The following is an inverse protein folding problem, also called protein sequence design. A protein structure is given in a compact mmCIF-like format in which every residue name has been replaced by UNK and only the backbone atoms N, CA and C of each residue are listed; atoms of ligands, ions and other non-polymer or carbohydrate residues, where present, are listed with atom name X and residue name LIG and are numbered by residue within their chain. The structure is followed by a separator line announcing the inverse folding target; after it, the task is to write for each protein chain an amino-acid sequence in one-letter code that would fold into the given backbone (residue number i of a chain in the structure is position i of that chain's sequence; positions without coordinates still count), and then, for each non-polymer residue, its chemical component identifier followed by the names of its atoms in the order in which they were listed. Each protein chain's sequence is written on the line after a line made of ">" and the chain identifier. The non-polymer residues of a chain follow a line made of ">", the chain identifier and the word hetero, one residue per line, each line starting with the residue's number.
data_IF_441114265495
#
_entry.id   IF_441114265495
#
_cell.length_a   1.000
_cell.length_b   1.000
_cell.length_c   1.000
_cell.angle_alpha   90.00
_cell.angle_beta   90.00
_cell.angle_gamma   90.00
#
_symmetry.space_group_name_H-M   'P 1'
#
loop_
_entity.id
_entity.type
_entity.pdbx_description
1 polymer ?
#
# COMPACT_ATOMS: atom_id res chain seq x y z
N UNK A 1 55.40 -2.07 -27.48
CA UNK A 1 54.43 -2.66 -28.27
C UNK A 1 54.55 -3.85 -27.43
N UNK A 2 53.26 -4.64 -27.13
CA UNK A 2 51.80 -4.36 -27.02
C UNK A 2 51.31 -4.72 -25.67
N UNK A 3 52.02 -4.91 -24.67
CA UNK A 3 51.54 -5.07 -22.78
C UNK A 3 51.02 -4.39 -21.99
N UNK A 4 51.03 -3.51 -22.74
CA UNK A 4 49.97 -2.37 -21.50
C UNK A 4 48.90 -2.15 -21.58
N UNK A 5 47.85 -2.36 -22.81
CA UNK A 5 46.80 -2.14 -23.57
C UNK A 5 45.17 -2.73 -23.28
N UNK A 6 45.65 -4.09 -22.79
CA UNK A 6 44.83 -4.66 -22.25
C UNK A 6 43.44 -4.79 -20.83
N UNK A 7 44.50 -3.74 -19.65
CA UNK A 7 43.41 -3.94 -18.66
C UNK A 7 42.20 -2.35 -18.98
N UNK A 8 42.39 -2.32 -19.75
CA UNK A 8 41.48 -0.84 -19.54
C UNK A 8 39.86 -0.95 -20.34
N UNK A 9 40.27 -2.34 -21.14
CA UNK A 9 38.82 -2.47 -21.79
C UNK A 9 37.63 -3.72 -21.27
N UNK A 10 38.02 -3.64 -19.56
CA UNK A 10 37.06 -4.67 -18.62
C UNK A 10 36.16 -3.94 -17.65
N UNK A 11 36.08 -2.40 -17.91
CA UNK A 11 35.37 -1.88 -17.15
C UNK A 11 34.33 -1.01 -17.38
N UNK A 12 33.88 -1.72 -19.11
CA UNK A 12 32.62 -1.29 -19.58
C UNK A 12 31.39 -1.87 -19.65
N UNK A 13 31.38 -2.99 -19.05
CA UNK A 13 30.07 -4.05 -19.18
C UNK A 13 29.07 -3.90 -17.60
N UNK A 14 30.35 -2.76 -16.74
CA UNK A 14 28.67 -2.91 -16.37
C UNK A 14 27.25 -2.02 -16.45
N UNK A 15 27.00 -2.47 -17.11
CA UNK A 15 25.45 -2.01 -17.36
C UNK A 15 24.22 -2.49 -16.00
N UNK A 16 23.58 -2.27 -15.93
CA UNK A 16 22.32 -1.60 -14.85
C UNK A 16 21.87 -2.56 -13.63
N UNK A 17 22.79 -3.80 -13.69
CA UNK A 17 22.61 -5.16 -12.96
C UNK A 17 22.02 -4.92 -11.45
N UNK A 18 23.19 -3.73 -11.19
CA UNK A 18 22.56 -3.16 -9.63
C UNK A 18 21.29 -2.67 -9.44
N UNK A 19 20.62 -2.13 -10.38
CA UNK A 19 19.27 -1.44 -10.63
C UNK A 19 18.07 -2.41 -10.48
N UNK A 20 18.59 -3.31 -10.97
CA UNK A 20 17.33 -4.33 -11.87
C UNK A 20 17.22 -5.12 -10.46
N UNK A 21 18.23 -5.35 -9.88
CA UNK A 21 18.02 -6.43 -8.43
C UNK A 21 17.42 -5.35 -7.30
N UNK A 22 17.63 -3.96 -7.40
CA UNK A 22 16.85 -3.38 -6.25
C UNK A 22 15.60 -2.96 -6.28
N UNK A 23 15.08 -3.01 -7.51
CA UNK A 23 13.67 -3.03 -8.29
C UNK A 23 13.07 -4.04 -7.78
N UNK A 24 13.51 -5.58 -8.24
CA UNK A 24 12.46 -6.23 -8.03
C UNK A 24 12.57 -6.71 -6.29
N UNK A 25 13.43 -6.36 -5.93
CA UNK A 25 13.22 -6.73 -4.69
C UNK A 25 12.23 -5.26 -3.61
N UNK A 26 12.33 -4.16 -4.21
CA UNK A 26 11.23 -3.24 -4.27
C UNK A 26 9.73 -3.64 -4.14
N UNK A 27 9.71 -4.48 -5.45
CA UNK A 27 8.41 -5.09 -5.90
C UNK A 27 8.19 -6.06 -4.90
N UNK A 28 8.74 -6.67 -4.77
CA UNK A 28 8.53 -7.64 -3.73
C UNK A 28 8.22 -7.08 -2.52
N UNK A 29 8.55 -6.70 -2.06
CA UNK A 29 8.17 -5.71 -0.32
C UNK A 29 7.27 -4.98 -0.94
N UNK A 30 6.58 -4.36 -1.94
CA UNK A 30 5.27 -3.69 -1.95
C UNK A 30 4.24 -5.20 -2.51
N UNK A 31 4.54 -6.05 -3.27
CA UNK A 31 3.65 -7.07 -2.84
C UNK A 31 3.73 -7.76 -1.77
N UNK A 32 4.09 -7.74 -1.43
CA UNK A 32 4.12 -8.54 0.04
C UNK A 32 3.23 -7.63 0.93
N UNK A 33 3.57 -6.18 0.81
CA UNK A 33 2.38 -5.30 1.57
C UNK A 33 1.10 -5.45 1.58
N UNK A 34 0.85 -5.61 -0.13
CA UNK A 34 -0.79 -5.65 -0.34
C UNK A 34 -1.29 -7.09 -0.47
N UNK A 35 -0.66 -8.10 -0.39
CA UNK A 35 -0.89 -9.52 -0.17
C UNK A 35 -1.71 -9.48 1.55
N UNK A 36 -0.72 -8.77 2.45
CA UNK A 36 -0.77 -8.28 3.80
C UNK A 36 -1.99 -7.81 4.50
N UNK A 37 -2.40 -6.77 3.83
CA UNK A 37 -3.52 -5.84 3.69
C UNK A 37 -4.35 -6.34 3.58
N UNK A 38 -4.81 -7.57 2.55
CA UNK A 38 -6.15 -8.24 2.34
C UNK A 38 -6.03 -9.25 2.94
N UNK A 39 -5.01 -10.11 3.22
CA UNK A 39 -4.63 -11.52 3.63
C UNK A 39 -4.84 -11.66 5.12
N UNK A 40 -4.86 -10.30 6.03
CA UNK A 40 -4.30 -10.49 7.27
C UNK A 40 -5.17 -9.89 8.06
N UNK A 41 -6.11 -9.82 9.73
CA UNK A 41 -6.34 -9.57 10.23
C UNK A 41 -5.82 -8.48 10.92
N UNK A 42 -6.08 -7.13 10.90
CA UNK A 42 -5.85 -5.94 11.63
C UNK A 42 -6.78 -4.86 12.19
N UNK A 43 -6.43 -4.32 13.38
CA UNK A 43 -6.88 -3.35 14.01
C UNK A 43 -5.69 -2.14 14.23
N UNK A 44 -6.49 -0.82 14.20
CA UNK A 44 -5.30 0.60 14.09
C UNK A 44 -6.10 1.62 14.24
N UNK A 45 -5.33 2.65 14.44
CA UNK A 45 -5.73 4.24 14.61
C UNK A 45 -4.64 4.79 14.03
N UNK A 46 -4.79 5.58 12.37
CA UNK A 46 -4.38 6.12 11.73
C UNK A 46 -4.68 7.39 11.03
N UNK A 47 -4.03 8.83 11.10
CA UNK A 47 -3.92 9.78 11.03
C UNK A 47 -3.82 10.14 9.08
N UNK A 48 -5.37 10.61 8.52
CA UNK A 48 -4.93 10.67 6.73
C UNK A 48 -4.88 12.44 7.35
N UNK A 49 -3.93 12.84 5.99
CA UNK A 49 -3.61 14.00 5.49
C UNK A 49 -3.94 14.49 4.46
N UNK A 50 -4.41 15.43 3.79
CA UNK A 50 -4.78 15.99 2.58
C UNK A 50 -4.74 17.50 2.18
N UNK A 51 -3.51 18.28 2.23
CA UNK A 51 -3.64 19.38 2.20
C UNK A 51 -3.77 19.90 3.67
N UNK A 52 -4.56 20.88 4.03
CA UNK A 52 -4.53 21.50 5.43
C UNK A 52 -5.62 20.51 5.90
N UNK A 53 -6.49 19.76 5.52
CA UNK A 53 -7.36 18.26 6.13
C UNK A 53 -6.55 17.62 6.97
N UNK A 54 -6.87 17.02 8.34
CA UNK A 54 -6.21 16.18 9.16
C UNK A 54 -7.63 15.05 9.70
N UNK A 55 -7.66 14.38 9.56
CA UNK A 55 -8.49 13.44 9.88
C UNK A 55 -7.94 12.30 10.74
N UNK A 56 -8.28 11.41 11.81
CA UNK A 56 -8.05 10.70 12.86
C UNK A 56 -8.95 9.57 12.50
N UNK A 57 -8.63 8.03 12.10
CA UNK A 57 -9.24 7.01 12.11
C UNK A 57 -9.14 5.55 12.77
N UNK A 58 -10.22 5.27 12.59
CA UNK A 58 -9.90 3.49 13.38
C UNK A 58 -10.37 2.47 12.13
N UNK A 59 -9.17 1.70 12.09
CA UNK A 59 -9.66 0.38 11.20
C UNK A 59 -9.79 -0.21 11.93
N UNK A 60 -10.44 -1.99 11.82
CA UNK A 60 -10.91 -3.34 11.64
C UNK A 60 -10.93 -3.91 10.33
N UNK A 61 -9.93 -4.99 10.19
CA UNK A 61 -9.98 -5.89 8.90
C UNK A 61 -9.91 -7.19 9.71
N UNK A 62 -10.77 -7.66 9.10
CA UNK A 62 -10.91 -9.05 9.77
C UNK A 62 -11.34 -10.11 8.56
N UNK A 63 -10.39 -10.98 8.19
CA UNK A 63 -10.64 -12.35 7.20
C UNK A 63 -11.02 -13.76 8.30
N UNK A 64 -11.67 -14.08 7.53
CA UNK A 64 -12.60 -15.12 7.36
C UNK A 64 -11.89 -16.55 7.00
N UNK A 65 -11.96 -17.72 7.63
CA UNK A 65 -10.83 -18.97 7.02
C UNK A 65 -11.79 -19.43 5.57
N UNK A 66 -13.04 -19.05 4.87
CA UNK A 66 -13.25 -19.14 3.71
C UNK A 66 -12.98 -17.77 2.93
N UNK A 67 -11.80 -17.20 3.00
CA UNK A 67 -11.66 -15.55 2.43
C UNK A 67 -12.07 -14.57 2.45
N UNK A 68 -13.23 -14.59 2.96
CA UNK A 68 -14.29 -13.77 3.62
C UNK A 68 -13.72 -12.48 4.19
N UNK A 69 -14.20 -11.33 3.85
CA UNK A 69 -13.13 -10.15 4.63
C UNK A 69 -14.48 -9.26 4.74
N UNK A 70 -14.97 -8.09 6.19
CA UNK A 70 -14.79 -7.59 7.07
C UNK A 70 -13.98 -6.15 7.32
N UNK A 71 -14.18 -4.89 6.85
CA UNK A 71 -13.41 -3.56 6.89
C UNK A 71 -14.38 -2.89 7.54
N UNK A 72 -14.09 -2.22 8.83
CA UNK A 72 -14.74 -1.49 9.17
C UNK A 72 -13.70 -0.09 8.86
N UNK A 73 -14.06 1.51 8.63
CA UNK A 73 -13.48 2.43 9.12
C UNK A 73 -14.13 3.52 9.93
N UNK A 74 -13.65 4.01 10.79
CA UNK A 74 -15.23 5.53 11.84
C UNK A 74 -13.83 6.08 12.13
N UNK A 75 -14.22 7.05 11.84
CA UNK A 75 -13.65 8.68 11.77
C UNK A 75 -13.60 8.93 13.08
N UNK A 76 -12.81 9.33 13.51
CA UNK A 76 -12.77 9.74 15.17
C UNK A 76 -12.54 11.16 15.58
N UNK A 77 -12.36 12.12 14.98
CA UNK A 77 -13.05 13.75 14.82
C UNK A 77 -13.27 14.63 13.47
N UNK A 78 -13.90 15.37 13.79
CA UNK A 78 -14.78 16.51 12.63
C UNK A 78 -15.99 15.70 12.65
N UNK A 79 -16.36 15.17 11.43
CA UNK A 79 -17.55 14.91 10.99
C UNK A 79 -17.59 13.53 10.87
N UNK A 80 -18.60 12.61 12.24
CA UNK A 80 -18.61 11.25 12.43
C UNK A 80 -19.07 10.52 10.75
N UNK A 81 -18.26 9.64 10.47
CA UNK A 81 -18.83 8.44 9.51
C UNK A 81 -18.23 7.25 9.71
N UNK A 82 -19.21 6.33 9.48
CA UNK A 82 -18.31 4.78 9.61
C UNK A 82 -18.86 4.63 8.02
N UNK A 83 -17.60 3.37 7.47
CA UNK A 83 -17.53 2.95 6.25
C UNK A 83 -17.32 1.39 6.82
N UNK A 84 -18.35 0.45 6.50
CA UNK A 84 -18.37 -1.19 6.91
C UNK A 84 -18.82 -1.54 5.55
N UNK A 85 -17.17 -2.55 5.01
CA UNK A 85 -17.46 -3.29 3.88
C UNK A 85 -17.27 -4.71 4.20
N UNK A 86 -18.10 -5.28 3.70
CA UNK A 86 -18.30 -6.98 3.82
C UNK A 86 -17.91 -7.52 2.29
N UNK A 87 -16.95 -7.70 1.68
CA UNK A 87 -16.45 -8.43 0.42
C UNK A 87 -16.77 -6.79 -0.19
N UNK A 88 -17.82 -7.08 -1.40
CA UNK A 88 -18.12 -6.16 -2.36
C UNK A 88 -19.00 -5.11 -2.35
N UNK A 89 -19.57 -5.26 -1.57
CA UNK A 89 -20.84 -3.94 -0.36
C UNK A 89 -20.14 -3.45 0.47
N UNK A 90 -20.73 -1.78 0.25
CA UNK A 90 -20.11 -1.18 1.20
C UNK A 90 -21.02 -0.19 1.71
N UNK A 91 -21.37 -0.02 3.29
CA UNK A 91 -22.15 0.85 3.53
C UNK A 91 -21.29 2.16 4.17
N UNK A 92 -21.53 3.32 3.93
CA UNK A 92 -21.66 4.48 4.57
C UNK A 92 -22.74 5.37 5.38
N UNK A 93 -22.35 4.78 6.96
CA UNK A 93 -23.30 5.73 7.74
C UNK A 93 -22.71 7.05 8.06
N UNK A 94 -23.73 8.05 8.02
CA UNK A 94 -23.54 9.40 8.65
C UNK A 94 -24.38 9.89 9.24
N UNK A 95 -24.37 9.53 10.45
CA UNK A 95 -24.93 9.74 11.81
C UNK A 95 -25.67 11.49 11.89
N UNK A 96 -25.04 12.38 11.74
CA UNK A 96 -25.75 13.66 11.49
C UNK A 96 -26.82 13.92 10.91
N UNK A 97 -26.42 13.55 9.53
CA UNK A 97 -27.90 13.60 8.66
C UNK A 97 -28.81 12.27 8.55
N UNK A 98 -28.54 11.10 9.10
CA UNK A 98 -29.59 10.21 9.53
C UNK A 98 -29.29 9.34 7.93
N UNK A 99 -28.58 9.64 7.33
CA UNK A 99 -28.36 9.00 5.95
C UNK A 99 -27.30 7.31 6.37
N UNK A 100 -27.74 6.36 5.24
CA UNK A 100 -26.71 5.28 4.89
C UNK A 100 -27.27 5.59 3.52
N UNK A 101 -25.45 5.73 3.22
CA UNK A 101 -25.21 5.11 1.77
C UNK A 101 -24.89 3.71 1.31
N UNK A 102 -25.76 3.08 -0.02
CA UNK A 102 -25.00 1.63 -0.22
C UNK A 102 -24.45 2.11 -1.41
N UNK A 103 -23.34 1.48 -1.18
CA UNK A 103 -23.40 1.37 -2.60
C UNK A 103 -22.56 -0.31 -2.93
N UNK A 104 -22.88 -1.09 -3.80
CA UNK A 104 -22.68 -2.50 -4.48
C UNK A 104 -22.28 -2.12 -5.60
N UNK A 105 -21.03 -1.16 -5.83
CA UNK A 105 -20.65 -0.80 -7.38
C UNK A 105 -18.93 -1.63 -6.68
N UNK A 106 -18.82 -2.87 -6.87
CA UNK A 106 -17.38 -3.57 -6.17
C UNK A 106 -16.64 -3.07 -6.43
N UNK A 107 -16.06 -1.91 -6.75
CA UNK A 107 -14.54 -1.29 -7.54
C UNK A 107 -14.09 -0.55 -6.57
N UNK A 108 -14.71 -0.11 -5.12
CA UNK A 108 -13.59 0.54 -4.24
C UNK A 108 -13.11 0.20 -3.30
N UNK A 109 -11.43 0.17 -3.95
CA UNK A 109 -10.56 -0.43 -3.50
C UNK A 109 -10.39 -0.74 -1.81
N UNK A 110 -10.18 -1.64 -1.35
CA UNK A 110 -9.72 -1.87 0.16
C UNK A 110 -8.14 -1.29 0.50
N UNK A 111 -7.80 -0.74 2.14
CA UNK A 111 -6.84 -0.80 2.32
C UNK A 111 -5.66 -1.29 1.89
N UNK A 112 -4.64 -0.65 0.98
CA UNK A 112 -4.36 0.70 0.91
C UNK A 112 -4.82 1.07 -0.37
N UNK A 113 -6.05 1.67 -0.48
CA UNK A 113 -6.81 2.62 -1.58
C UNK A 113 -5.82 2.80 -2.42
N UNK A 114 -4.54 3.19 -2.70
CA UNK A 114 -3.82 3.62 -3.87
C UNK A 114 -3.35 2.80 -4.59
N UNK A 115 -3.41 1.90 -4.58
CA UNK A 115 -2.25 0.71 -5.62
C UNK A 115 -3.47 0.07 -6.42
N UNK A 116 -2.79 -0.57 -7.10
CA UNK A 116 -3.30 -1.19 -8.10
C UNK A 116 -3.41 -2.73 -8.01
N UNK A 117 -4.36 -3.54 -8.40
CA UNK A 117 -4.80 -5.04 -8.43
C UNK A 117 -3.46 -5.67 -8.58
N UNK A 118 -2.71 -4.95 -9.63
CA UNK A 118 -1.63 -5.71 -10.22
C UNK A 118 -0.16 -5.07 -9.94
N UNK A 119 0.85 -4.71 -9.03
CA UNK A 119 2.00 -4.29 -8.30
C UNK A 119 2.77 -4.13 -9.77
N UNK A 120 2.91 -5.58 -10.27
CA UNK A 120 3.56 -5.59 -11.35
C UNK A 120 3.36 -4.23 -12.77
N UNK A 121 2.52 -4.23 -13.03
CA UNK A 121 2.44 -3.05 -13.80
C UNK A 121 2.92 -1.55 -13.60
N UNK A 122 3.10 -1.71 -12.17
CA UNK A 122 3.68 -0.08 -12.12
C UNK A 122 5.11 0.29 -12.60
N UNK A 123 6.05 -1.10 -12.94
CA UNK A 123 7.32 -1.21 -13.46
C UNK A 123 6.85 -0.69 -14.54
N UNK A 124 5.84 -0.34 -15.81
CA UNK A 124 5.44 0.31 -16.84
C UNK A 124 5.93 1.62 -16.89
N UNK A 125 5.11 2.30 -15.95
CA UNK A 125 4.93 3.46 -15.71
C UNK A 125 5.75 4.14 -14.59
N UNK A 126 6.33 3.66 -13.84
CA UNK A 126 7.45 4.10 -12.53
C UNK A 126 8.66 3.10 -12.05
N UNK A 127 9.59 3.84 -11.98
CA UNK A 127 10.68 3.01 -11.06
C UNK A 127 10.61 3.42 -10.06
N UNK A 128 10.54 1.78 -9.65
CA UNK A 128 10.30 1.53 -8.33
C UNK A 128 11.65 1.16 -7.82
N UNK A 129 11.87 1.89 -6.03
CA UNK A 129 13.20 1.61 -5.41
C UNK A 129 13.23 1.95 -4.07
N UNK A 130 13.85 0.95 -3.45
CA UNK A 130 13.65 0.76 -1.62
C UNK A 130 14.82 1.83 -1.48
N UNK A 131 13.68 2.25 -0.55
CA UNK A 131 14.68 3.78 0.49
C UNK A 131 15.31 2.98 1.30
N UNK A 132 15.13 4.34 2.21
CA UNK A 132 15.95 4.05 3.49
C UNK A 132 15.00 2.95 4.36
N UNK A 133 15.61 2.73 5.77
CA UNK A 133 14.89 2.04 7.02
C UNK A 133 14.46 3.07 8.05
N UNK A 134 13.32 2.82 8.56
CA UNK A 134 13.14 4.08 9.69
C UNK A 134 11.89 2.93 10.59
N UNK A 135 11.21 4.10 11.11
CA UNK A 135 10.51 3.45 12.48
C UNK A 135 9.10 4.03 11.78
N UNK A 136 8.07 3.49 12.02
CA UNK A 136 6.54 4.14 12.12
C UNK A 136 6.06 3.37 12.82
N UNK A 137 4.94 4.11 13.51
CA UNK A 137 4.01 3.75 14.98
C UNK A 137 4.57 2.29 15.82
N UNK A 138 6.15 2.20 16.00
CA UNK A 138 7.09 2.09 16.94
C UNK A 138 7.44 0.73 16.17
N UNK A 139 7.15 0.23 15.05
CA UNK A 139 7.60 -0.51 14.38
C UNK A 139 8.71 -0.67 13.50
N UNK A 140 9.67 -1.10 13.44
CA UNK A 140 10.70 -1.10 11.87
C UNK A 140 10.07 -1.34 10.89
N UNK A 141 10.37 -0.49 9.72
CA UNK A 141 9.78 0.03 8.89
C UNK A 141 11.18 0.15 7.49
N UNK A 142 10.18 -0.02 6.24
CA UNK A 142 11.02 0.17 5.01
C UNK A 142 10.18 0.99 4.15
N UNK A 143 10.71 2.28 3.19
CA UNK A 143 10.36 2.66 2.03
C UNK A 143 10.57 2.19 0.93
N UNK A 144 9.55 2.41 -0.11
CA UNK A 144 9.90 1.85 -1.36
C UNK A 144 9.13 3.19 -2.02
#
# INVERSE_FOLDING_TARGET
>A
MILRAVCLLAALIGGPVAWAQSQAEALSMLSRAVTASQNMSYAGTFVYQSGSNVETSRIAHYVDADGSSIERLEVLDGSPREVVRINDEVRCYLPNEKIVIEDRRGSRKTFPSLLPESINSLSEFYAIKRGASGRVAGFDSHSV
#
